data_IF_373776257724
#
_entry.id   IF_373776257724
#
_cell.length_a   1.000
_cell.length_b   1.000
_cell.length_c   1.000
_cell.angle_alpha   90.00
_cell.angle_beta   90.00
_cell.angle_gamma   90.00
#
_symmetry.space_group_name_H-M   'P 1'
#
loop_
_entity.id
_entity.type
_entity.pdbx_description
1 polymer ?
#
# COMPACT_ATOMS: atom_id res chain seq x y z
N UNK A 1 -12.99 25.33 5.62
CA UNK A 1 -12.09 24.19 6.04
C UNK A 1 -13.21 22.71 6.54
N UNK A 2 -13.04 21.67 6.07
CA UNK A 2 -13.86 20.78 6.04
C UNK A 2 -14.16 20.50 7.73
N UNK A 3 -15.29 20.23 8.51
CA UNK A 3 -15.30 20.01 9.71
C UNK A 3 -15.31 18.74 10.12
N UNK A 4 -14.49 18.28 11.56
CA UNK A 4 -14.45 16.91 12.03
C UNK A 4 -14.80 16.66 12.77
N UNK A 5 -16.51 16.35 12.82
CA UNK A 5 -17.15 16.23 14.75
C UNK A 5 -17.10 14.98 15.29
N UNK A 6 -16.38 13.77 13.97
CA UNK A 6 -16.37 12.57 14.69
C UNK A 6 -14.78 12.03 14.90
N UNK A 7 -15.23 12.12 16.43
CA UNK A 7 -13.31 11.66 17.37
C UNK A 7 -13.43 9.64 17.40
N UNK A 8 -12.66 9.81 17.53
CA UNK A 8 -12.29 7.85 17.83
C UNK A 8 -11.70 7.98 19.18
N UNK A 9 -12.71 7.56 20.07
CA UNK A 9 -12.17 7.30 21.29
C UNK A 9 -10.87 6.63 21.91
N UNK A 10 -10.77 5.37 20.94
CA UNK A 10 -9.52 5.14 21.32
C UNK A 10 -8.07 5.63 21.16
N UNK A 11 -8.04 6.43 20.33
CA UNK A 11 -6.62 7.31 19.76
C UNK A 11 -7.13 8.95 19.32
N UNK A 12 -8.45 9.19 19.77
CA UNK A 12 -8.65 10.74 19.43
C UNK A 12 -8.88 11.34 17.91
N UNK A 13 -8.41 10.66 17.20
CA UNK A 13 -8.19 10.80 15.43
C UNK A 13 -9.57 11.37 15.05
N UNK A 14 -9.53 12.89 14.30
CA UNK A 14 -10.83 13.27 14.23
C UNK A 14 -11.01 12.91 12.46
N UNK A 15 -12.47 12.52 12.31
CA UNK A 15 -12.95 12.23 10.85
C UNK A 15 -14.23 13.34 10.62
N UNK A 16 -14.68 13.49 9.41
CA UNK A 16 -15.42 14.26 8.85
C UNK A 16 -16.88 14.10 8.46
N UNK A 17 -16.54 12.02 8.63
CA UNK A 17 -17.72 11.20 8.42
C UNK A 17 -17.88 10.00 9.00
N UNK A 18 -18.86 10.17 9.79
CA UNK A 18 -19.25 8.74 10.70
C UNK A 18 -18.90 7.34 10.44
N UNK A 19 -19.03 7.30 8.79
CA UNK A 19 -18.46 5.86 8.27
C UNK A 19 -17.01 5.86 8.13
N UNK A 20 -16.41 6.91 8.23
CA UNK A 20 -14.95 7.46 8.41
C UNK A 20 -13.84 6.56 9.82
N UNK A 21 -15.00 7.49 10.52
CA UNK A 21 -14.76 6.78 12.16
C UNK A 21 -14.97 5.15 12.38
N UNK A 22 -16.45 4.82 11.80
CA UNK A 22 -16.82 3.22 11.89
C UNK A 22 -15.61 2.33 10.98
N UNK A 23 -15.41 2.58 9.67
CA UNK A 23 -14.22 1.85 9.48
C UNK A 23 -12.73 1.90 9.73
N UNK A 24 -12.03 3.17 10.73
CA UNK A 24 -11.16 3.42 11.41
C UNK A 24 -11.55 2.48 12.84
N UNK A 25 -12.33 2.82 13.08
CA UNK A 25 -12.26 2.01 14.54
C UNK A 25 -12.13 0.13 14.52
N UNK A 26 -12.84 -0.27 13.29
CA UNK A 26 -12.16 -2.17 12.88
C UNK A 26 -10.77 -2.06 12.80
N UNK A 27 -9.62 -0.81 12.49
CA UNK A 27 -8.44 -1.05 12.71
C UNK A 27 -7.95 -0.93 14.09
N UNK A 28 -8.57 -0.62 15.08
CA UNK A 28 -7.77 -1.35 16.49
C UNK A 28 -8.95 -2.98 17.03
N UNK A 29 -9.81 -2.84 16.34
CA UNK A 29 -10.41 -4.65 17.45
C UNK A 29 -10.12 -5.49 16.03
N UNK A 30 -9.07 -4.99 14.69
CA UNK A 30 -8.77 -5.90 13.60
C UNK A 30 -9.69 -6.70 13.09
N UNK A 31 -11.21 -6.11 13.53
CA UNK A 31 -12.55 -6.84 12.97
C UNK A 31 -12.18 -7.03 11.31
N UNK A 32 -12.42 -7.77 10.34
CA UNK A 32 -12.79 -7.65 9.05
C UNK A 32 -13.99 -8.24 8.69
N UNK A 33 -15.23 -7.28 8.50
CA UNK A 33 -16.16 -8.57 8.55
C UNK A 33 -17.01 -8.39 6.95
N UNK A 34 -15.99 -8.03 5.85
CA UNK A 34 -16.20 -8.60 4.29
C UNK A 34 -15.73 -9.47 4.06
N UNK A 35 -15.83 -11.04 4.20
CA UNK A 35 -15.03 -11.95 3.57
C UNK A 35 -15.08 -12.26 1.74
N UNK A 36 -14.25 -12.31 1.17
CA UNK A 36 -13.96 -13.06 0.43
C UNK A 36 -14.51 -14.88 0.27
N UNK A 37 -15.64 -15.54 -0.50
CA UNK A 37 -16.32 -16.33 -0.67
C UNK A 37 -15.40 -17.37 -1.68
N UNK A 38 -14.55 -16.50 -2.18
CA UNK A 38 -13.60 -17.55 -2.82
C UNK A 38 -12.49 -17.72 -2.38
N UNK A 39 -11.68 -17.12 -1.49
CA UNK A 39 -10.34 -17.87 -0.48
C UNK A 39 -10.38 -17.59 1.02
N UNK A 40 -11.65 -16.96 1.34
CA UNK A 40 -11.59 -16.70 2.76
C UNK A 40 -11.19 -15.78 2.99
N UNK A 41 -10.38 -14.75 2.54
CA UNK A 41 -9.78 -13.48 3.55
C UNK A 41 -10.92 -12.52 3.59
N UNK A 42 -10.62 -12.02 4.31
CA UNK A 42 -10.98 -10.60 5.21
C UNK A 42 -10.58 -9.37 5.08
N UNK A 43 -11.93 -8.56 4.77
CA UNK A 43 -11.30 -7.03 4.59
C UNK A 43 -12.01 -5.96 5.43
N UNK A 44 -11.91 -5.01 5.75
CA UNK A 44 -12.11 -4.07 7.19
C UNK A 44 -13.22 -3.28 6.17
N UNK A 45 -12.83 -3.18 4.68
CA UNK A 45 -13.99 -2.32 3.60
C UNK A 45 -14.26 -2.71 2.64
N UNK A 46 -15.75 -2.94 2.49
CA UNK A 46 -16.34 -3.52 1.00
C UNK A 46 -15.89 -3.17 -0.48
N UNK A 47 -15.30 -2.01 0.07
CA UNK A 47 -14.46 -1.68 -1.86
C UNK A 47 -13.02 -2.06 -1.34
N UNK A 48 -12.91 -2.63 -0.77
CA UNK A 48 -10.90 -3.56 -0.57
C UNK A 48 -11.43 -4.75 -1.27
N UNK A 49 -12.36 -5.73 -0.62
CA UNK A 49 -13.06 -6.88 -0.94
C UNK A 49 -13.43 -6.83 -2.75
N UNK A 50 -14.09 -5.78 -3.43
CA UNK A 50 -14.45 -5.82 -4.20
C UNK A 50 -13.31 -5.47 -5.21
N UNK A 51 -12.13 -5.09 -5.00
CA UNK A 51 -11.28 -4.44 -5.94
C UNK A 51 -9.79 -6.07 -5.27
N UNK A 52 -10.48 -6.56 -4.60
CA UNK A 52 -9.67 -7.97 -4.82
C UNK A 52 -10.56 -9.02 -5.27
N UNK A 53 -11.91 -9.29 -5.34
CA UNK A 53 -12.42 -9.90 -6.46
C UNK A 53 -11.88 -9.70 -7.49
N UNK A 54 -11.48 -8.96 -7.90
CA UNK A 54 -10.90 -8.64 -9.47
C UNK A 54 -9.39 -9.58 -9.54
N UNK A 55 -9.02 -10.01 -8.75
CA UNK A 55 -7.82 -11.06 -8.43
C UNK A 55 -8.19 -12.40 -9.18
N UNK A 56 -9.32 -12.92 -8.63
CA UNK A 56 -10.07 -13.94 -8.98
C UNK A 56 -10.91 -14.19 -10.68
N UNK A 57 -11.49 -13.02 -10.99
CA UNK A 57 -11.95 -12.82 -11.89
C UNK A 57 -11.00 -12.48 -13.33
N UNK A 58 -9.75 -12.17 -12.58
CA UNK A 58 -8.51 -11.62 -13.67
C UNK A 58 -9.48 -10.23 -14.37
N UNK A 59 -10.20 -9.38 -13.90
CA UNK A 59 -10.89 -8.18 -14.74
C UNK A 59 -9.88 -6.91 -14.42
N UNK A 60 -9.37 -6.78 -15.46
CA UNK A 60 -8.82 -5.22 -15.26
C UNK A 60 -9.58 -4.19 -16.34
N UNK A 61 -10.16 -3.58 -15.63
CA UNK A 61 -11.32 -2.32 -16.08
C UNK A 61 -10.34 -1.02 -16.83
N UNK A 62 -9.09 -0.68 -16.25
CA UNK A 62 -8.64 0.31 -16.10
C UNK A 62 -7.77 0.25 -17.21
N UNK A 63 -7.80 0.41 -18.81
CA UNK A 63 -6.56 0.25 -19.46
C UNK A 63 -5.91 1.66 -19.49
N UNK A 64 -4.00 1.68 -19.96
CA UNK A 64 -3.92 2.47 -20.37
C UNK A 64 -3.83 2.75 -21.99
N UNK A 65 -4.39 4.04 -22.39
CA UNK A 65 -4.45 4.29 -23.56
C UNK A 65 -2.84 4.81 -24.65
N UNK A 66 -1.81 4.81 -23.86
CA UNK A 66 -0.45 4.84 -24.59
C UNK A 66 0.06 2.99 -24.64
N UNK A 67 -0.48 2.21 -23.70
CA UNK A 67 0.30 1.22 -24.24
C UNK A 67 -1.04 -0.07 -24.22
N UNK A 68 -2.09 -0.18 -24.01
CA UNK A 68 -3.41 -1.02 -23.53
C UNK A 68 -2.78 -1.92 -22.45
N UNK A 69 -1.78 -1.80 -21.70
CA UNK A 69 -1.56 -2.30 -20.48
C UNK A 69 -3.28 -2.22 -19.70
N UNK A 70 -3.59 -3.25 -19.26
CA UNK A 70 -4.57 -3.17 -18.18
C UNK A 70 -4.44 -3.24 -16.82
N UNK A 71 -5.34 -2.92 -15.85
CA UNK A 71 -4.68 -2.95 -14.45
C UNK A 71 -6.54 -3.45 -13.56
N UNK A 72 -6.28 -4.27 -12.33
CA UNK A 72 -7.52 -4.24 -11.76
C UNK A 72 -7.68 -2.93 -10.91
N UNK A 73 -6.74 -1.59 -10.86
CA UNK A 73 -7.25 -0.64 -9.51
C UNK A 73 -7.16 0.45 -10.53
N UNK A 74 -7.73 1.64 -10.30
CA UNK A 74 -7.06 3.25 -11.04
C UNK A 74 -6.20 3.57 -10.40
N UNK A 75 -6.39 3.28 -9.14
CA UNK A 75 -4.32 3.68 -8.52
C UNK A 75 -3.30 3.22 -9.48
N UNK A 76 -3.24 1.72 -9.93
CA UNK A 76 -2.23 1.33 -10.44
C UNK A 76 -1.99 1.63 -12.01
N UNK A 77 -3.05 2.00 -12.46
CA UNK A 77 -3.05 2.66 -13.66
C UNK A 77 -2.57 4.05 -13.62
N UNK A 78 -2.92 5.06 -12.58
CA UNK A 78 -2.19 6.18 -12.51
C UNK A 78 -0.61 6.11 -12.11
N UNK A 79 -0.36 4.73 -11.43
CA UNK A 79 1.25 4.76 -10.70
C UNK A 79 2.07 4.63 -12.70
N UNK A 80 1.27 3.80 -12.77
CA UNK A 80 1.67 3.18 -14.76
C UNK A 80 2.15 4.40 -15.42
N UNK A 81 0.67 5.15 -15.90
CA UNK A 81 0.75 6.51 -16.05
C UNK A 81 2.38 7.16 -16.25
N UNK A 82 2.25 7.60 -14.90
CA UNK A 82 3.93 8.07 -14.62
C UNK A 82 5.04 7.68 -15.38
N UNK A 83 5.24 6.11 -15.76
CA UNK A 83 6.41 5.64 -16.68
C UNK A 83 6.53 6.35 -18.23
N UNK A 84 5.17 6.86 -18.88
CA UNK A 84 5.34 7.59 -19.85
C UNK A 84 5.32 8.81 -19.95
N UNK A 85 4.90 9.36 -18.90
CA UNK A 85 5.23 10.81 -18.46
C UNK A 85 6.78 11.29 -18.15
N UNK A 86 7.25 10.16 -17.56
CA UNK A 86 8.88 10.32 -16.72
C UNK A 86 8.60 11.01 -15.25
N UNK A 87 7.40 11.81 -15.01
CA UNK A 87 6.82 12.18 -13.75
C UNK A 87 7.44 11.78 -12.35
N UNK A 88 8.23 12.24 -11.93
CA UNK A 88 8.43 11.72 -10.50
C UNK A 88 8.67 12.71 -9.55
N UNK A 89 6.87 12.69 -8.79
CA UNK A 89 6.84 14.11 -7.99
C UNK A 89 7.68 13.57 -6.67
N UNK A 90 7.88 13.10 -6.24
CA UNK A 90 8.72 12.23 -5.10
C UNK A 90 9.92 12.63 -5.13
N UNK A 91 10.58 13.76 -4.34
CA UNK A 91 11.83 14.02 -4.41
C UNK A 91 13.00 13.80 -2.70
N UNK A 92 13.83 13.24 -2.51
CA UNK A 92 14.64 13.08 -1.61
C UNK A 92 15.20 14.46 -1.60
N UNK A 93 14.93 14.70 -0.51
CA UNK A 93 15.80 16.33 -0.04
C UNK A 93 16.77 16.12 0.76
N UNK A 94 17.48 14.61 0.87
CA UNK A 94 19.01 14.64 1.08
C UNK A 94 19.97 14.46 0.02
N UNK A 95 19.36 13.79 -0.91
CA UNK A 95 20.49 13.82 -2.61
C UNK A 95 19.40 14.08 -3.76
N UNK A 96 18.57 14.97 -3.87
CA UNK A 96 17.65 15.38 -4.70
C UNK A 96 17.39 14.31 -5.79
N UNK A 97 17.16 13.02 -5.68
CA UNK A 97 16.87 11.56 -6.00
C UNK A 97 15.16 11.46 -5.87
N UNK A 98 14.45 11.72 -7.37
CA UNK A 98 13.18 11.65 -7.44
C UNK A 98 12.37 10.89 -7.83
N UNK A 99 11.17 10.31 -7.23
CA UNK A 99 10.64 8.88 -7.52
C UNK A 99 9.55 9.02 -8.17
N UNK A 100 8.78 8.17 -8.68
CA UNK A 100 7.35 7.93 -9.31
C UNK A 100 6.43 7.72 -8.54
N UNK A 101 6.95 6.97 -6.92
CA UNK A 101 5.90 6.62 -6.27
C UNK A 101 6.43 7.09 -4.76
N UNK A 102 5.57 7.78 -3.42
CA UNK A 102 6.00 7.78 -2.47
C UNK A 102 6.57 6.55 -1.42
N UNK A 103 6.09 5.39 -1.91
CA UNK A 103 6.61 3.82 -1.25
C UNK A 103 7.71 3.51 -1.68
N UNK A 104 8.51 4.05 -2.81
CA UNK A 104 10.22 4.10 -2.99
C UNK A 104 11.12 5.42 -2.65
N UNK A 105 10.48 6.37 -2.24
CA UNK A 105 10.70 7.39 -1.82
C UNK A 105 11.46 7.47 -0.34
N UNK A 106 10.01 6.53 0.54
CA UNK A 106 10.54 6.06 1.27
C UNK A 106 10.98 5.18 2.28
N UNK A 107 11.53 4.31 1.11
CA UNK A 107 12.38 3.52 0.89
C UNK A 107 13.66 3.12 0.70
N UNK A 108 13.67 4.73 -0.46
CA UNK A 108 15.06 4.82 -0.39
C UNK A 108 15.49 5.95 1.09
N UNK A 109 14.80 6.92 1.62
CA UNK A 109 15.15 7.36 2.98
C UNK A 109 15.97 6.65 3.75
N UNK A 110 15.38 4.59 3.73
CA UNK A 110 16.32 4.30 4.88
C UNK A 110 17.45 4.28 4.16
N UNK A 111 18.14 4.48 2.99
CA UNK A 111 19.31 4.47 2.65
C UNK A 111 20.03 5.27 3.28
N UNK A 112 19.51 6.22 3.43
CA UNK A 112 20.72 8.10 4.40
C UNK A 112 20.42 7.18 5.73
N UNK A 113 19.48 6.90 6.65
CA UNK A 113 19.69 6.07 8.35
C UNK A 113 20.28 4.79 8.20
N UNK A 114 20.83 4.17 7.20
CA UNK A 114 21.32 2.96 7.48
C UNK A 114 20.38 1.92 7.92
N UNK A 115 19.27 2.46 8.26
CA UNK A 115 18.30 1.77 8.82
C UNK A 115 17.64 0.22 7.99
N UNK A 116 17.43 -0.82 8.73
CA UNK A 116 17.58 -2.39 8.36
C UNK A 116 16.29 -3.12 8.80
N UNK A 117 14.69 -2.63 8.95
CA UNK A 117 13.88 -2.95 9.42
C UNK A 117 13.64 -4.30 9.18
N UNK A 118 13.66 -5.01 8.18
CA UNK A 118 13.58 -6.61 7.85
C UNK A 118 15.12 -7.50 8.55
N UNK A 119 14.85 -8.13 9.25
CA UNK A 119 15.79 -9.00 9.72
C UNK A 119 15.61 -10.47 9.69
N UNK A 120 16.68 -11.03 9.15
CA UNK A 120 16.15 -12.69 8.87
C UNK A 120 16.49 -13.38 10.11
N UNK A 121 15.87 -14.21 10.52
CA UNK A 121 15.44 -14.37 11.95
C UNK A 121 16.73 -15.81 11.85
N UNK A 122 17.23 -16.32 10.87
CA UNK A 122 17.84 -17.55 10.48
C UNK A 122 19.47 -17.33 11.04
N UNK A 123 19.67 -16.18 10.81
CA UNK A 123 21.01 -15.71 10.12
C UNK A 123 21.06 -14.09 11.01
N UNK A 124 20.57 -13.62 11.16
CA UNK A 124 20.33 -12.05 11.56
C UNK A 124 20.56 -10.86 10.89
N UNK A 125 20.98 -11.31 9.57
CA UNK A 125 21.61 -10.42 8.17
C UNK A 125 20.22 -10.05 8.19
N UNK A 126 20.16 -8.20 8.45
CA UNK A 126 19.31 -7.37 8.33
C UNK A 126 18.99 -6.44 6.57
N UNK A 127 18.14 -6.18 6.54
CA UNK A 127 17.65 -5.68 5.02
C UNK A 127 16.57 -4.17 5.07
N UNK A 128 16.81 -3.35 4.12
CA UNK A 128 16.01 -1.81 4.27
C UNK A 128 14.48 -2.41 3.75
N UNK A 129 14.99 -3.02 2.52
CA UNK A 129 13.64 -3.90 1.88
C UNK A 129 13.15 -5.29 2.47
N UNK A 130 11.82 -5.16 2.29
CA UNK A 130 11.26 -6.80 2.76
C UNK A 130 11.35 -7.73 1.66
N UNK A 131 11.25 -7.21 0.13
CA UNK A 131 11.41 -8.03 -1.21
C UNK A 131 12.82 -8.85 -0.98
N UNK A 132 13.80 -7.89 -1.06
CA UNK A 132 15.60 -8.70 -0.74
C UNK A 132 15.48 -9.44 0.90
N UNK A 133 14.81 -9.29 1.84
CA UNK A 133 14.75 -10.49 2.83
C UNK A 133 14.05 -11.87 2.89
N UNK A 134 12.93 -11.61 2.19
CA UNK A 134 12.16 -12.95 0.54
C UNK A 134 13.07 -13.10 -0.21
N UNK A 135 14.01 -12.87 -0.34
CA UNK A 135 15.22 -13.14 -1.66
C UNK A 135 16.08 -14.29 -0.46
N UNK A 136 16.41 -13.18 -0.18
CA UNK A 136 17.77 -13.65 1.07
C UNK A 136 17.41 -15.12 1.65
N UNK A 137 15.73 -15.32 1.87
CA UNK A 137 15.31 -16.85 2.82
C UNK A 137 15.29 -17.76 2.02
N UNK A 138 15.17 -17.73 0.59
CA UNK A 138 15.42 -18.74 -0.73
C UNK A 138 16.80 -19.18 -1.08
N UNK A 139 17.93 -18.25 -0.06
CA UNK A 139 19.03 -18.77 0.27
C UNK A 139 19.19 -20.09 1.67
N UNK A 140 18.12 -19.66 2.33
CA UNK A 140 18.09 -20.82 3.48
C UNK A 140 17.87 -21.81 3.26
N UNK A 141 17.63 -22.37 2.26
CA UNK A 141 17.12 -24.00 1.49
C UNK A 141 18.07 -24.59 2.12
#
# INVERSE_FOLDING_TARGET
>A
MKEKPYACEICNKMFSQKGNLKSHVLTHTKEKPHACEICNKTFSKKAHLNGHLMTHTKQKPYACEVCNKAFSQKGNLKAHSMTHTKQKPYACEVCNKAFSQQGHLKSHLLTHTKQKPYACEVCNKAFSQQSNLKKHLMTHK
#
